data_IF_489541802662
#
_entry.id   IF_489541802662
#
_cell.length_a   1.000
_cell.length_b   1.000
_cell.length_c   1.000
_cell.angle_alpha   90.00
_cell.angle_beta   90.00
_cell.angle_gamma   90.00
#
_symmetry.space_group_name_H-M   'P 1'
#
loop_
_entity.id
_entity.type
_entity.pdbx_description
1 polymer ?
#
# COMPACT_ATOMS: atom_id res chain seq x y z
N UNK A 1 16.03 25.05 -77.08
CA UNK A 1 16.91 23.99 -76.88
C UNK A 1 17.49 23.64 -75.50
N UNK A 2 17.76 23.26 -75.25
CA UNK A 2 17.68 21.59 -74.86
C UNK A 2 17.51 21.92 -72.75
N UNK A 3 15.97 21.84 -72.40
CA UNK A 3 15.85 21.28 -70.90
C UNK A 3 16.38 20.28 -70.30
N UNK A 4 16.76 20.16 -68.93
CA UNK A 4 17.04 19.00 -68.19
C UNK A 4 16.45 19.60 -67.34
N UNK A 5 15.66 18.23 -67.00
CA UNK A 5 14.71 18.56 -65.61
C UNK A 5 15.75 17.60 -64.43
N UNK A 6 15.70 18.32 -63.25
CA UNK A 6 16.28 17.69 -62.24
C UNK A 6 15.29 17.08 -61.57
N UNK A 7 15.21 15.68 -61.21
CA UNK A 7 13.79 14.68 -60.99
C UNK A 7 15.09 14.62 -59.51
N UNK A 8 14.73 15.49 -58.46
CA UNK A 8 15.00 14.94 -57.13
C UNK A 8 14.19 13.62 -56.77
N UNK A 9 14.77 13.32 -56.84
CA UNK A 9 13.79 11.29 -55.74
C UNK A 9 13.75 12.00 -54.43
N UNK A 10 12.49 11.58 -54.36
CA UNK A 10 11.89 11.38 -52.76
C UNK A 10 12.25 9.94 -52.03
N UNK A 11 13.02 10.38 -50.77
CA UNK A 11 13.52 9.52 -49.73
C UNK A 11 12.53 9.59 -48.81
N UNK A 12 11.80 8.40 -48.73
CA UNK A 12 11.13 8.24 -47.93
C UNK A 12 11.41 7.93 -46.67
N UNK A 13 11.73 8.71 -45.76
CA UNK A 13 12.21 8.04 -44.18
C UNK A 13 11.06 7.63 -43.43
N UNK A 14 11.10 6.17 -43.50
CA UNK A 14 10.24 5.05 -42.71
C UNK A 14 10.91 5.55 -41.64
N UNK A 15 10.54 6.23 -40.60
CA UNK A 15 10.44 6.42 -39.20
C UNK A 15 9.51 5.28 -38.60
N UNK A 16 10.01 3.82 -38.46
CA UNK A 16 9.82 2.80 -37.62
C UNK A 16 9.12 3.76 -35.95
N UNK A 17 8.70 4.03 -35.75
CA UNK A 17 8.05 4.14 -34.58
C UNK A 17 7.98 3.04 -33.78
N UNK A 18 9.18 2.44 -33.76
CA UNK A 18 8.72 1.13 -32.82
C UNK A 18 8.34 1.96 -31.57
N UNK A 19 6.69 1.28 -31.10
CA UNK A 19 6.40 1.53 -29.69
C UNK A 19 7.23 0.81 -28.84
N UNK A 20 8.04 0.83 -28.07
CA UNK A 20 8.83 0.00 -27.13
C UNK A 20 7.79 0.20 -26.06
N UNK A 21 6.74 -1.18 -26.51
CA UNK A 21 5.94 -1.76 -25.34
C UNK A 21 6.70 -2.21 -24.20
N UNK A 22 7.42 -1.35 -23.12
CA UNK A 22 7.93 -1.94 -21.58
C UNK A 22 6.94 -2.82 -21.34
N UNK A 23 7.77 -4.10 -21.12
CA UNK A 23 6.95 -5.47 -20.97
C UNK A 23 7.09 -5.12 -19.51
N UNK A 24 6.45 -4.88 -19.12
CA UNK A 24 5.71 -4.29 -17.60
C UNK A 24 6.49 -5.68 -16.98
N UNK A 25 7.92 -5.92 -16.56
CA UNK A 25 8.06 -7.23 -15.50
C UNK A 25 7.38 -7.34 -14.63
N UNK A 26 6.15 -8.28 -13.91
CA UNK A 26 5.55 -8.14 -13.14
C UNK A 26 6.92 -8.75 -12.26
N UNK A 27 6.81 -7.87 -10.84
CA UNK A 27 7.92 -8.14 -9.79
C UNK A 27 7.38 -9.28 -9.34
N UNK A 28 8.14 -10.22 -9.22
CA UNK A 28 7.90 -11.46 -8.45
C UNK A 28 8.22 -10.89 -6.73
N UNK A 29 7.32 -11.16 -6.17
CA UNK A 29 6.96 -10.98 -4.98
C UNK A 29 6.96 -11.83 -4.05
N UNK A 30 8.51 -11.69 -3.51
CA UNK A 30 8.52 -13.16 -2.17
C UNK A 30 7.84 -13.03 -1.32
N UNK A 31 7.61 -13.57 -0.45
CA UNK A 31 6.91 -13.42 0.78
C UNK A 31 8.29 -12.96 1.95
N UNK A 32 7.65 -11.49 2.56
CA UNK A 32 8.13 -11.15 3.72
C UNK A 32 8.91 -11.53 4.49
N UNK A 33 10.26 -11.78 4.89
CA UNK A 33 10.87 -11.96 6.24
C UNK A 33 10.28 -11.24 7.78
N UNK A 34 9.94 -10.23 7.58
CA UNK A 34 9.27 -9.15 8.69
C UNK A 34 8.50 -9.44 9.17
N UNK A 35 7.81 -9.37 10.39
CA UNK A 35 6.21 -9.68 10.49
C UNK A 35 5.80 -8.51 11.23
N UNK A 36 6.77 -7.82 11.55
CA UNK A 36 6.17 -6.71 12.50
C UNK A 36 7.33 -4.87 12.06
N UNK A 37 6.72 -3.93 12.22
CA UNK A 37 7.16 -2.82 11.72
C UNK A 37 6.99 -1.64 12.51
N UNK A 38 7.80 -1.54 13.03
CA UNK A 38 7.47 -0.38 14.37
C UNK A 38 7.43 1.30 13.43
N UNK A 39 6.18 1.56 14.15
CA UNK A 39 5.60 2.39 13.15
C UNK A 39 4.91 3.52 14.19
N UNK A 40 5.24 4.76 14.22
CA UNK A 40 4.32 5.83 15.05
C UNK A 40 3.23 6.50 13.89
N UNK A 41 2.32 6.02 14.01
CA UNK A 41 1.27 6.29 13.31
C UNK A 41 0.80 8.04 13.43
N UNK A 42 0.93 8.15 14.29
CA UNK A 42 0.87 9.98 14.52
C UNK A 42 2.35 10.76 13.58
N UNK A 43 3.28 9.92 14.17
CA UNK A 43 4.07 10.79 12.33
C UNK A 43 3.72 10.19 11.18
N UNK A 44 3.12 9.18 10.77
CA UNK A 44 2.60 9.00 9.75
C UNK A 44 1.48 10.15 9.10
N UNK A 45 0.67 10.28 10.36
CA UNK A 45 -0.55 10.98 10.07
C UNK A 45 0.10 12.32 9.76
N UNK A 46 1.42 12.92 10.59
CA UNK A 46 1.78 14.13 10.26
C UNK A 46 2.05 14.21 8.57
N UNK A 47 2.95 13.26 8.20
CA UNK A 47 3.27 12.61 6.46
C UNK A 47 2.70 12.84 5.92
N UNK A 48 1.20 12.61 6.22
CA UNK A 48 -0.19 12.23 5.40
C UNK A 48 -0.41 13.49 4.86
N UNK A 49 0.11 14.48 5.99
CA UNK A 49 -1.03 16.08 5.74
C UNK A 49 0.55 17.06 5.23
N UNK A 50 1.75 16.71 5.54
CA UNK A 50 2.37 17.91 5.04
C UNK A 50 3.63 16.92 3.72
N UNK A 51 3.64 16.37 3.56
CA UNK A 51 4.38 15.85 2.70
C UNK A 51 3.23 15.96 1.15
N UNK A 52 3.97 15.28 0.35
CA UNK A 52 3.55 14.87 -0.90
C UNK A 52 2.99 13.44 -1.35
N UNK A 53 2.18 12.91 -0.36
CA UNK A 53 2.19 10.94 -0.26
C UNK A 53 1.46 10.74 -1.27
N UNK A 54 1.74 9.82 -1.94
CA UNK A 54 1.02 9.01 -2.82
C UNK A 54 -0.19 8.07 -2.81
N UNK A 55 -1.08 8.61 -3.90
CA UNK A 55 -2.70 8.66 -3.33
C UNK A 55 -2.99 7.13 -3.27
N UNK A 56 -2.40 6.10 -3.24
CA UNK A 56 -2.56 4.69 -2.56
C UNK A 56 -1.93 4.69 -0.88
N UNK A 57 -1.25 5.50 -0.93
CA UNK A 57 -0.73 5.86 0.89
C UNK A 57 -1.38 6.76 1.93
N UNK A 58 -2.38 6.01 2.95
CA UNK A 58 -2.96 6.40 3.49
C UNK A 58 -3.24 5.35 5.11
N UNK A 59 -4.78 5.25 5.84
CA UNK A 59 -5.13 4.32 6.75
C UNK A 59 -6.63 4.37 6.17
N UNK A 60 -6.85 2.81 6.09
CA UNK A 60 -7.68 1.98 5.08
C UNK A 60 -8.47 1.04 6.04
N UNK A 61 -9.79 1.28 6.19
CA UNK A 61 -10.59 -0.30 6.93
C UNK A 61 -11.17 -1.00 6.42
N UNK A 62 -11.46 -2.29 6.89
CA UNK A 62 -12.25 -2.97 6.33
C UNK A 62 -13.36 -2.86 5.92
N UNK A 63 -14.34 -3.66 5.45
CA UNK A 63 -15.64 -3.14 4.77
C UNK A 63 -16.74 -2.96 6.39
N UNK A 64 -16.67 -4.15 7.21
CA UNK A 64 -17.25 -4.17 8.35
C UNK A 64 -16.53 -3.83 9.48
N UNK A 65 -15.63 -2.44 9.04
CA UNK A 65 -14.78 -1.50 10.25
C UNK A 65 -13.83 -2.40 11.07
N UNK A 66 -13.97 -3.32 11.50
CA UNK A 66 -13.23 -4.92 12.23
C UNK A 66 -11.32 -4.09 12.03
N UNK A 67 -11.20 -4.04 10.76
CA UNK A 67 -9.74 -4.10 10.57
C UNK A 67 -9.41 -2.63 9.90
N UNK A 68 -8.43 -1.59 10.92
CA UNK A 68 -7.57 -0.29 10.31
C UNK A 68 -5.99 -1.35 10.11
N UNK A 69 -5.76 -0.69 8.65
CA UNK A 69 -4.76 -1.05 7.81
C UNK A 69 -4.03 0.12 7.54
N UNK A 70 -2.64 0.89 7.86
CA UNK A 70 -1.96 1.42 7.39
C UNK A 70 -1.31 0.73 6.20
N UNK A 71 -1.28 1.73 4.79
CA UNK A 71 -0.75 1.66 3.18
C UNK A 71 0.76 2.60 3.21
N UNK A 72 1.75 2.28 3.37
CA UNK A 72 2.65 2.90 3.44
C UNK A 72 4.23 2.30 2.47
N UNK A 73 4.43 3.04 1.51
CA UNK A 73 5.91 3.19 0.20
C UNK A 73 6.54 1.82 1.83
N UNK A 74 7.09 1.02 0.70
CA UNK A 74 7.89 0.22 0.63
C UNK A 74 9.50 0.73 -0.30
N UNK A 75 10.20 1.01 0.92
CA UNK A 75 11.69 1.21 0.33
C UNK A 75 12.36 0.14 -0.88
N UNK A 76 11.80 -1.10 -0.73
CA UNK A 76 12.74 -2.38 -1.08
C UNK A 76 11.99 -2.63 -2.43
N UNK A 77 13.03 -3.16 -3.21
CA UNK A 77 12.97 -3.16 -4.87
C UNK A 77 11.85 -3.66 -5.22
N UNK A 78 11.28 -4.95 -4.08
CA UNK A 78 10.26 -6.40 -4.59
C UNK A 78 8.84 -5.67 -4.28
N UNK A 79 8.34 -4.95 -3.41
CA UNK A 79 7.21 -4.43 -3.12
C UNK A 79 7.40 -2.92 -2.89
N UNK A 80 6.15 -2.47 -3.61
CA UNK A 80 6.19 -1.04 -3.86
C UNK A 80 4.99 0.04 -2.38
N UNK A 81 4.62 -0.94 -1.80
CA UNK A 81 4.10 -1.04 -0.71
C UNK A 81 3.71 -1.84 0.16
N UNK A 82 3.24 -1.36 1.31
CA UNK A 82 3.21 -2.62 2.81
C UNK A 82 2.07 -2.44 3.27
N UNK A 83 1.19 -2.92 3.51
CA UNK A 83 -0.24 -2.89 4.83
C UNK A 83 -0.07 -3.69 6.14
N UNK A 84 0.14 -2.70 7.20
CA UNK A 84 0.37 -2.77 8.48
C UNK A 84 -0.53 -2.40 9.16
N UNK A 85 -1.11 -3.69 9.94
CA UNK A 85 -1.83 -3.62 10.85
C UNK A 85 -2.09 -2.65 12.03
N UNK A 86 -3.20 -1.44 12.37
CA UNK A 86 -3.02 -0.62 13.15
C UNK A 86 -4.09 -0.94 14.23
N UNK A 87 -5.49 -2.03 13.69
CA UNK A 87 -6.39 -2.39 14.62
C UNK A 87 -6.89 -3.94 14.19
N UNK A 88 -6.49 -4.64 14.88
CA UNK A 88 -7.72 -5.70 14.36
C UNK A 88 -8.48 -6.37 15.28
N UNK A 89 -9.81 -6.90 15.21
CA UNK A 89 -10.96 -7.36 16.37
C UNK A 89 -10.33 -8.59 17.61
N UNK A 90 -10.57 -8.22 18.57
CA UNK A 90 -9.88 -9.02 19.87
C UNK A 90 -8.70 -9.29 19.76
N UNK A 91 -7.33 -8.26 18.91
CA UNK A 91 -6.39 -8.59 18.80
C UNK A 91 -5.59 -9.61 18.33
N UNK A 92 -6.30 -10.22 17.26
CA UNK A 92 -6.71 -10.89 16.23
C UNK A 92 -4.50 -11.01 15.43
N UNK A 93 -4.43 -9.88 15.30
CA UNK A 93 -3.12 -9.36 14.72
C UNK A 93 -2.85 -8.06 15.32
N UNK A 94 -1.23 -8.33 15.86
CA UNK A 94 -0.64 -7.58 16.89
C UNK A 94 -0.53 -6.23 16.09
N UNK A 95 -0.62 -5.03 16.41
CA UNK A 95 -0.26 -3.44 16.23
C UNK A 95 1.04 -3.62 15.50
N UNK A 96 1.19 -2.94 14.30
CA UNK A 96 2.74 -2.81 13.56
C UNK A 96 2.59 -3.96 12.41
N UNK A 97 1.98 -5.07 13.33
CA UNK A 97 2.02 -6.55 12.39
C UNK A 97 2.00 -5.99 10.77
N UNK A 98 3.05 -6.91 9.94
CA UNK A 98 2.88 -7.00 8.41
C UNK A 98 1.88 -7.91 7.69
N UNK A 99 0.70 -7.44 6.94
CA UNK A 99 -0.18 -8.46 6.74
C UNK A 99 -0.27 -8.35 4.99
N UNK A 100 0.46 -7.17 4.25
CA UNK A 100 0.27 -7.08 2.66
C UNK A 100 1.63 -6.26 2.47
N UNK A 101 1.33 -7.04 1.25
CA UNK A 101 2.38 -6.62 0.23
C UNK A 101 1.56 -6.67 -1.16
N UNK A 102 2.60 -4.92 -1.83
CA UNK A 102 1.73 -4.62 -2.94
C UNK A 102 2.58 -4.27 -4.33
N UNK A 103 2.33 -4.30 -5.08
CA UNK A 103 2.68 -4.03 -6.65
C UNK A 103 1.97 -2.99 -7.17
N UNK A 104 2.65 -1.41 -6.98
CA UNK A 104 1.15 -0.49 -8.06
C UNK A 104 1.30 -0.63 -9.52
N UNK A 105 -0.25 -1.09 -10.08
CA UNK A 105 -0.19 -1.42 -11.44
C UNK A 105 -0.29 0.08 -12.03
N UNK A 106 -1.24 0.90 -11.30
CA UNK A 106 -1.55 2.96 -11.73
C UNK A 106 -1.67 3.34 -10.81
N UNK A 107 -1.45 4.28 -10.54
CA UNK A 107 -1.96 5.45 -9.53
C UNK A 107 -3.08 5.31 -8.55
N UNK A 108 -4.06 4.37 -8.98
CA UNK A 108 -5.18 3.89 -8.12
C UNK A 108 -5.49 2.34 -8.31
N UNK A 109 -4.68 1.82 -8.40
CA UNK A 109 -4.73 0.07 -8.25
C UNK A 109 -3.20 -0.46 -7.81
N UNK A 110 -3.44 -1.31 -6.42
CA UNK A 110 -2.25 -2.13 -6.08
C UNK A 110 -2.51 -3.91 -5.95
N UNK A 111 -1.76 -4.52 -6.79
CA UNK A 111 -1.68 -5.91 -6.98
C UNK A 111 -0.61 -6.49 -5.89
N UNK A 112 -1.33 -7.75 -5.45
CA UNK A 112 -0.24 -8.53 -4.53
C UNK A 112 -0.87 -9.57 -3.59
N UNK A 113 -0.54 -9.30 -2.04
CA UNK A 113 -1.19 -10.55 -1.20
C UNK A 113 -1.33 -9.54 0.00
N UNK A 114 -2.61 -10.61 0.37
CA UNK A 114 -2.16 -10.57 1.63
C UNK A 114 -1.93 -12.10 2.84
N UNK A 115 -1.43 -11.84 4.09
CA UNK A 115 -0.46 -13.77 4.70
C UNK A 115 -2.51 -13.58 5.43
N UNK A 116 -2.69 -15.20 5.63
CA UNK A 116 -4.04 -15.50 6.66
C UNK A 116 -3.53 -15.65 8.11
N UNK A 117 -4.13 -16.34 8.90
CA UNK A 117 -3.44 -16.97 10.19
C UNK A 117 -2.23 -18.13 10.32
N UNK A 118 -2.13 -18.67 9.10
CA UNK A 118 -1.28 -20.06 9.03
C UNK A 118 -0.08 -19.18 7.84
N UNK A 119 -0.19 -18.00 7.72
CA UNK A 119 1.44 -17.41 6.94
C UNK A 119 0.97 -17.48 5.12
N UNK A 120 0.30 -18.44 4.72
CA UNK A 120 -0.17 -18.62 3.48
C UNK A 120 -1.02 -17.27 2.52
N UNK A 121 -0.01 -16.93 1.80
CA UNK A 121 -0.26 -15.85 0.85
C UNK A 121 -1.51 -16.04 0.20
N UNK A 122 -2.46 -14.87 -0.09
CA UNK A 122 -3.39 -14.71 -0.54
C UNK A 122 -3.68 -13.34 -1.56
N UNK A 123 -3.88 -14.05 -2.99
CA UNK A 123 -3.93 -13.14 -3.74
C UNK A 123 -4.84 -11.66 -3.89
N UNK A 124 -4.37 -10.36 -3.53
CA UNK A 124 -5.48 -9.35 -3.87
C UNK A 124 -5.29 -8.41 -4.88
N UNK A 125 -6.24 -7.60 -5.42
CA UNK A 125 -6.21 -6.79 -5.81
C UNK A 125 -7.31 -5.35 -5.00
N UNK A 126 -6.66 -4.32 -5.28
CA UNK A 126 -7.18 -3.19 -4.13
C UNK A 126 -7.21 -2.31 -5.31
N UNK A 127 -8.34 -1.79 -6.18
CA UNK A 127 -8.97 -0.68 -6.39
C UNK A 127 -9.12 0.85 -5.59
N UNK A 128 -8.33 1.37 -5.25
CA UNK A 128 -8.60 2.51 -4.49
C UNK A 128 -9.08 3.58 -4.93
N UNK A 129 -10.67 3.68 -4.76
CA UNK A 129 -11.67 4.57 -5.34
C UNK A 129 -11.96 5.57 -4.38
N UNK A 130 -11.48 7.08 -4.88
CA UNK A 130 -11.40 8.00 -3.77
C UNK A 130 -13.02 8.12 -3.37
N UNK A 131 -14.24 7.74 -4.23
CA UNK A 131 -15.20 8.20 -4.00
C UNK A 131 -16.19 6.47 -4.04
N UNK A 132 -16.78 6.28 -2.62
CA UNK A 132 -17.99 5.30 -2.43
C UNK A 132 -17.36 3.92 -2.54
N UNK A 133 -17.14 3.48 -2.11
CA UNK A 133 -16.76 2.05 -1.93
C UNK A 133 -18.13 0.98 -2.78
N UNK A 134 -18.13 0.46 -4.01
CA UNK A 134 -19.14 -0.48 -4.17
C UNK A 134 -18.83 -1.50 -3.32
N UNK A 135 -19.67 -2.36 -3.53
CA UNK A 135 -19.91 -3.70 -2.24
C UNK A 135 -18.36 -5.04 -2.37
N UNK A 136 -17.75 -4.35 -3.24
CA UNK A 136 -16.36 -5.52 -3.99
C UNK A 136 -15.28 -4.65 -3.32
N UNK A 137 -15.42 -3.98 -2.99
CA UNK A 137 -14.12 -3.26 -2.41
C UNK A 137 -13.51 -3.85 -0.78
N UNK A 138 -12.50 -4.45 -0.47
CA UNK A 138 -12.16 -5.35 0.43
C UNK A 138 -11.57 -4.35 1.60
N UNK A 139 -11.30 -2.96 1.02
CA UNK A 139 -10.63 -1.88 1.64
C UNK A 139 -11.55 -0.65 1.39
N UNK A 140 -11.49 0.29 2.40
CA UNK A 140 -11.50 1.23 1.96
C UNK A 140 -11.22 3.03 2.52
N UNK A 141 -10.56 4.10 2.24
CA UNK A 141 -9.99 4.78 2.74
C UNK A 141 -10.44 5.02 3.65
N UNK A 142 -9.80 6.00 5.03
CA UNK A 142 -10.22 6.47 5.96
C UNK A 142 -9.80 7.48 6.52
N UNK A 143 -9.73 8.46 6.95
CA UNK A 143 -9.22 9.78 7.24
C UNK A 143 -8.82 9.28 8.70
N UNK A 144 -7.64 9.76 9.12
CA UNK A 144 -7.22 9.67 10.34
C UNK A 144 -7.51 10.16 11.31
N UNK A 145 -8.18 11.43 11.53
CA UNK A 145 -9.41 11.90 12.41
C UNK A 145 -10.67 11.31 12.46
N UNK A 146 -10.99 10.10 11.63
CA UNK A 146 -12.43 9.70 11.73
C UNK A 146 -12.16 7.76 12.69
N UNK A 147 -10.11 7.79 12.44
CA UNK A 147 -9.55 6.15 13.47
C UNK A 147 -10.02 6.70 15.14
N UNK A 148 -10.94 5.74 16.16
CA UNK A 148 -10.90 5.90 17.20
C UNK A 148 -9.71 6.10 18.01
N UNK A 149 -9.44 7.13 18.93
CA UNK A 149 -8.00 7.35 19.46
C UNK A 149 -8.08 6.49 20.22
N UNK A 150 -8.07 5.30 20.90
CA UNK A 150 -7.92 4.23 21.39
C UNK A 150 -7.36 3.16 20.52
N UNK A 151 -7.00 3.01 19.44
CA UNK A 151 -6.32 2.21 18.18
C UNK A 151 -4.72 3.02 18.50
N UNK A 152 -4.70 4.09 18.94
CA UNK A 152 -3.35 5.07 19.25
C UNK A 152 -2.96 5.03 20.13
N UNK A 153 -3.56 4.88 21.39
CA UNK A 153 -2.95 5.17 22.93
C UNK A 153 -2.47 3.45 22.72
N UNK A 154 -1.01 3.43 23.45
CA UNK A 154 -0.56 2.10 23.73
C UNK A 154 -1.20 2.44 25.36
N UNK A 155 -1.83 0.97 25.56
CA UNK A 155 -2.13 0.70 27.06
C UNK A 155 -0.73 0.55 28.29
N UNK A 156 -0.44 1.88 29.03
CA UNK A 156 0.56 1.94 29.73
C UNK A 156 -0.13 0.51 30.89
N UNK A 157 0.14 -0.50 31.13
CA UNK A 157 0.07 -1.74 31.64
C UNK A 157 0.73 -1.14 33.00
N UNK A 158 0.07 -0.41 33.95
CA UNK A 158 0.74 -0.33 35.59
C UNK A 158 0.65 -1.19 35.73
N UNK A 159 1.89 -1.73 36.08
CA UNK A 159 2.10 -3.18 37.01
C UNK A 159 2.45 -2.34 38.67
N UNK A 160 1.51 -2.50 38.84
CA UNK A 160 0.77 -2.50 40.21
C UNK A 160 1.56 -3.66 40.59
N UNK A 161 2.67 -4.16 41.27
CA UNK A 161 3.04 -5.01 42.14
C UNK A 161 2.22 -5.00 43.49
N UNK A 162 1.31 -5.89 43.87
CA UNK A 162 1.43 -6.29 45.01
C UNK A 162 2.50 -6.05 46.02
N UNK A 163 2.20 -5.36 47.26
CA UNK A 163 2.90 -4.89 48.08
C UNK A 163 2.45 -6.32 48.85
N UNK A 164 3.71 -7.34 49.10
CA UNK A 164 3.35 -8.12 49.89
C UNK A 164 3.26 -7.61 51.47
N UNK A 165 1.78 -7.57 52.19
CA UNK A 165 2.09 -7.09 53.91
C UNK A 165 2.63 -7.93 54.60
N UNK A 166 3.48 -8.15 54.89
CA UNK A 166 4.08 -8.98 56.08
C UNK A 166 3.75 -8.61 57.41
N UNK A 167 2.97 -9.32 57.83
CA UNK A 167 2.50 -9.93 59.18
C UNK A 167 4.27 -10.41 59.96
#
# INVERSE_FOLDING_TARGET
MKARKLVMLMSAVICFSFTATAKKTVKKLPQLREKQVDINFERFNHYLKTAKPLEVEGFYTSINQEYVIAIIKNDTKEHDFIGIMVKSPNGRYAKGELRFNFVQESDSVLTGYYYDDFGNAQSIKLQIKTSNPEKDCLLSKVAYSELPNEYFVEKTTSNQSHQNQDC
#
